data_IF_318102506585
#
_entry.id   IF_318102506585
#
_cell.length_a   1.000
_cell.length_b   1.000
_cell.length_c   1.000
_cell.angle_alpha   90.00
_cell.angle_beta   90.00
_cell.angle_gamma   90.00
#
_symmetry.space_group_name_H-M   'P 1'
#
loop_
_entity.id
_entity.type
_entity.pdbx_description
1 polymer ?
#
# COMPACT_ATOMS: atom_id res chain seq x y z
N UNK A 1 -20.47 22.40 13.31
CA UNK A 1 -19.47 22.39 12.58
C UNK A 1 -17.90 21.43 12.86
N UNK A 2 -17.74 20.06 12.73
CA UNK A 2 -16.97 18.95 12.81
C UNK A 2 -16.81 17.73 12.38
N UNK A 3 -17.80 17.82 11.50
CA UNK A 3 -17.80 16.66 11.14
C UNK A 3 -16.40 16.13 9.89
N UNK A 4 -16.54 16.89 8.90
CA UNK A 4 -15.55 16.85 7.81
C UNK A 4 -14.24 16.77 8.77
N UNK A 5 -13.54 17.67 9.33
CA UNK A 5 -12.16 17.35 10.40
C UNK A 5 -11.98 15.40 10.89
N UNK A 6 -13.02 15.14 11.53
CA UNK A 6 -13.24 13.72 12.26
C UNK A 6 -13.24 12.86 10.95
N UNK A 7 -13.93 12.72 9.78
CA UNK A 7 -13.68 12.16 8.71
C UNK A 7 -12.29 12.08 8.29
N UNK A 8 -11.63 13.46 7.64
CA UNK A 8 -10.49 13.39 7.02
C UNK A 8 -9.63 12.91 7.99
N UNK A 9 -9.53 12.75 9.27
CA UNK A 9 -8.55 12.35 10.29
C UNK A 9 -8.49 10.65 10.19
N UNK A 10 -9.72 10.21 10.51
CA UNK A 10 -10.24 8.27 10.20
C UNK A 10 -9.44 8.22 8.77
N UNK A 11 -9.73 8.90 7.85
CA UNK A 11 -9.23 8.44 6.27
C UNK A 11 -7.87 8.24 6.39
N UNK A 12 -7.23 9.46 7.00
CA UNK A 12 -5.47 9.30 7.14
C UNK A 12 -5.11 8.30 7.64
N UNK A 13 -5.93 8.31 8.93
CA UNK A 13 -5.73 6.87 10.31
C UNK A 13 -5.53 5.63 9.37
N UNK A 14 -6.98 5.44 7.94
CA UNK A 14 -6.78 3.97 7.28
C UNK A 14 -5.88 4.08 6.58
N UNK A 15 -5.55 5.39 5.75
CA UNK A 15 -4.38 5.13 4.92
C UNK A 15 -3.25 4.58 5.46
N UNK A 16 -3.01 5.07 7.10
CA UNK A 16 -1.41 4.91 7.37
C UNK A 16 -1.41 3.74 7.77
N UNK A 17 -2.86 2.87 8.17
CA UNK A 17 -2.66 1.27 8.46
C UNK A 17 -2.58 0.48 7.12
N UNK A 18 -3.14 0.97 5.91
CA UNK A 18 -2.69 0.47 4.94
C UNK A 18 -1.40 0.24 4.46
N UNK A 19 -0.79 1.53 4.58
CA UNK A 19 0.73 1.07 4.13
C UNK A 19 1.67 0.41 5.32
N UNK A 20 1.44 0.46 6.75
CA UNK A 20 2.05 -0.39 7.21
C UNK A 20 1.70 -1.87 7.48
N UNK A 21 0.74 -2.30 6.41
CA UNK A 21 -0.08 -4.00 6.49
C UNK A 21 1.00 -4.14 5.31
N UNK A 22 0.89 -3.42 4.11
CA UNK A 22 1.92 -3.33 2.85
C UNK A 22 3.64 -3.65 2.83
N UNK A 23 3.37 -2.80 4.24
CA UNK A 23 4.99 -2.74 4.59
C UNK A 23 5.32 -3.83 5.37
N UNK A 24 4.69 -4.56 6.07
CA UNK A 24 4.80 -5.56 6.68
C UNK A 24 4.47 -6.99 6.39
N UNK A 25 4.47 -7.24 5.17
CA UNK A 25 4.03 -8.17 4.19
C UNK A 25 5.02 -9.50 3.92
N UNK A 26 5.52 -10.46 3.86
CA UNK A 26 6.96 -11.18 3.71
C UNK A 26 7.27 -10.98 2.11
N UNK A 27 8.22 -11.39 1.68
CA UNK A 27 8.75 -10.68 0.32
C UNK A 27 7.72 -11.46 -0.73
N UNK A 28 7.80 -13.26 -0.24
CA UNK A 28 6.93 -13.65 -1.39
C UNK A 28 5.88 -13.08 -0.93
N UNK A 29 4.86 -13.24 0.05
CA UNK A 29 3.65 -12.11 -0.46
C UNK A 29 3.46 -10.74 -1.16
N UNK A 30 4.21 -10.21 -0.81
CA UNK A 30 5.14 -9.02 -1.44
C UNK A 30 5.02 -8.93 -2.88
N UNK A 31 5.67 -9.81 -3.91
CA UNK A 31 5.66 -10.36 -4.79
C UNK A 31 4.29 -10.65 -5.66
N UNK A 32 3.74 -11.54 -4.56
CA UNK A 32 2.24 -11.76 -5.19
C UNK A 32 1.28 -10.52 -4.95
N UNK A 33 1.72 -10.09 -3.92
CA UNK A 33 0.59 -8.63 -4.25
C UNK A 33 0.52 -7.53 -4.84
N UNK A 34 2.21 -7.66 -5.54
CA UNK A 34 2.62 -6.22 -6.94
C UNK A 34 2.27 -7.22 -8.22
N UNK A 35 2.23 -8.67 -8.34
CA UNK A 35 1.47 -9.26 -9.48
C UNK A 35 -0.03 -9.29 -9.59
N UNK A 36 -0.29 -9.21 -8.73
CA UNK A 36 -2.16 -9.41 -8.43
C UNK A 36 -2.29 -7.59 -9.11
N UNK A 37 -1.91 -6.47 -8.62
CA UNK A 37 -1.43 -5.24 -8.56
C UNK A 37 -1.54 -4.76 -10.23
N UNK A 38 -0.29 -5.99 -10.52
CA UNK A 38 0.40 -5.09 -11.87
C UNK A 38 -0.45 -5.46 -13.23
N UNK A 39 -1.50 -5.79 -13.19
CA UNK A 39 -2.77 -5.67 -14.47
C UNK A 39 -3.29 -4.48 -14.45
N UNK A 40 -4.17 -3.76 -16.12
CA UNK A 40 -4.56 -2.94 -15.66
C UNK A 40 -3.64 -1.63 -15.60
N UNK A 41 -4.93 -0.87 -15.00
CA UNK A 41 -4.50 0.88 -14.90
C UNK A 41 -3.28 0.51 -13.65
N UNK A 42 -2.53 2.18 -13.29
CA UNK A 42 -1.83 2.11 -12.23
C UNK A 42 -2.70 2.63 -10.90
N UNK A 43 -2.03 1.77 -9.76
CA UNK A 43 -2.75 1.04 -8.71
C UNK A 43 -1.70 2.51 -7.79
N UNK A 44 -2.41 2.95 -6.65
CA UNK A 44 -1.53 3.50 -5.41
C UNK A 44 -1.16 1.96 -4.67
N UNK A 45 -1.81 0.57 -4.43
CA UNK A 45 -1.33 -0.22 -4.09
C UNK A 45 -0.15 -0.97 -4.82
N UNK A 46 -0.16 -0.61 -6.03
CA UNK A 46 0.79 -1.43 -6.58
C UNK A 46 2.22 -0.33 -6.94
N UNK A 47 2.17 0.91 -6.53
CA UNK A 47 3.05 1.95 -5.89
C UNK A 47 3.64 1.40 -5.15
N UNK A 48 2.75 1.27 -4.12
CA UNK A 48 3.54 1.20 -2.56
C UNK A 48 4.11 -0.10 -2.47
N UNK A 49 3.63 -1.25 -3.14
CA UNK A 49 4.69 -3.07 -3.33
C UNK A 49 5.40 -2.35 -4.00
N UNK A 50 5.65 -1.56 -5.11
CA UNK A 50 6.70 -1.42 -5.82
C UNK A 50 8.03 -0.89 -5.38
N UNK A 51 7.09 0.15 -4.04
CA UNK A 51 8.62 1.06 -3.24
C UNK A 51 9.00 0.03 -2.04
N UNK A 52 7.99 -1.12 -1.50
CA UNK A 52 8.66 -2.00 -0.36
C UNK A 52 9.20 -2.60 -1.42
N UNK A 53 9.65 -3.32 -2.57
CA UNK A 53 10.14 -4.48 -3.86
C UNK A 53 11.68 -3.53 -3.61
N UNK A 54 11.26 -2.31 -4.09
CA UNK A 54 12.91 -1.34 -3.92
C UNK A 54 13.51 -0.83 -2.59
N UNK A 55 13.26 -1.09 -1.23
CA UNK A 55 13.57 -0.83 -0.36
C UNK A 55 14.06 -2.05 0.17
N UNK A 56 14.00 -3.38 -0.08
CA UNK A 56 14.49 -4.58 0.16
C UNK A 56 14.95 -5.34 -0.91
N UNK A 57 15.11 -4.57 -2.51
CA UNK A 57 15.95 -5.08 -3.46
C UNK A 57 15.35 -6.14 -3.97
N UNK A 58 14.23 -6.49 -3.72
CA UNK A 58 13.59 -7.44 -4.69
C UNK A 58 12.91 -7.02 -5.70
N UNK A 59 12.72 -8.14 -6.52
CA UNK A 59 11.90 -8.10 -8.19
C UNK A 59 11.21 -9.15 -8.53
N UNK A 60 9.70 -8.51 -9.22
CA UNK A 60 9.17 -9.99 -9.71
C UNK A 60 10.05 -9.96 -11.12
#
# INVERSE_FOLDING_TARGET
>A
MYWFATRTELDLRRLAAIEAAVAALGDEDLLDFADIFARGDPTPLRAMAEEQMRRRGISL
#
